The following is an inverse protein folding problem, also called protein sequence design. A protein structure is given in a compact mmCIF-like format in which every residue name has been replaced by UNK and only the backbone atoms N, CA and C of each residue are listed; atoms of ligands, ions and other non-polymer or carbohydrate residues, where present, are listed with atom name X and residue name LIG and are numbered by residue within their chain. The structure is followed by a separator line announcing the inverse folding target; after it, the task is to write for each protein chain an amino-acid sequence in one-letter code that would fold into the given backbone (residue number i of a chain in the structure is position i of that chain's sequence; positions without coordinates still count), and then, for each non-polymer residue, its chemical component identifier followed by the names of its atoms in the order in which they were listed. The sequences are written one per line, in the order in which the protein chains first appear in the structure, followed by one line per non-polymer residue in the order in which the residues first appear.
data_IF_092026577780
#
_entry.id   IF_092026577780
#
_cell.length_a   1.000
_cell.length_b   1.000
_cell.length_c   1.000
_cell.angle_alpha   90.00
_cell.angle_beta   90.00
_cell.angle_gamma   90.00
#
_symmetry.space_group_name_H-M   'P 1'
#
loop_
_entity.id
_entity.type
_entity.pdbx_description
1 polymer ?
#
# COMPACT_ATOMS: atom_id res chain seq x y z
N UNK A 1 -37.07 7.72 5.04
CA UNK A 1 -37.09 6.46 4.94
C UNK A 1 -36.23 5.86 5.95
N UNK A 2 -36.47 4.63 6.19
CA UNK A 2 -35.44 3.52 6.79
C UNK A 2 -33.46 3.69 6.70
N UNK A 3 -32.87 4.19 7.23
CA UNK A 3 -31.92 4.24 7.58
C UNK A 3 -31.17 2.92 7.42
N UNK A 4 -30.29 1.97 6.55
CA UNK A 4 -29.68 0.73 7.16
C UNK A 4 -28.74 0.53 7.72
N UNK A 5 -29.01 0.36 8.93
CA UNK A 5 -27.22 0.12 9.66
C UNK A 5 -26.42 -0.38 8.58
N UNK A 6 -25.25 0.39 8.58
CA UNK A 6 -23.74 -0.36 7.63
C UNK A 6 -23.64 -1.45 8.92
N UNK A 7 -23.47 -2.76 8.22
CA UNK A 7 -22.58 -3.38 8.94
C UNK A 7 -21.28 -2.76 9.87
N UNK A 8 -20.91 -2.77 11.05
CA UNK A 8 -19.36 -2.75 10.90
C UNK A 8 -18.42 -3.95 10.30
N UNK A 9 -17.65 -2.75 9.42
CA UNK A 9 -16.62 -3.82 8.73
C UNK A 9 -15.38 -4.25 9.69
N UNK A 10 -14.62 -5.10 9.79
CA UNK A 10 -13.20 -5.15 10.02
C UNK A 10 -12.44 -4.31 9.35
N UNK A 11 -11.93 -2.97 10.57
CA UNK A 11 -11.07 -2.50 10.05
C UNK A 11 -9.64 -2.90 9.58
N UNK A 12 -9.02 -3.36 8.65
CA UNK A 12 -7.44 -3.52 8.35
C UNK A 12 -6.80 -2.97 9.16
N UNK A 13 -5.72 -3.48 9.89
CA UNK A 13 -5.18 -3.05 11.04
C UNK A 13 -3.51 -3.37 10.70
N UNK A 14 -2.57 -2.35 11.03
CA UNK A 14 -1.71 -3.47 11.75
C UNK A 14 -1.07 -3.73 12.25
N UNK A 15 -0.56 -4.88 12.81
CA UNK A 15 0.21 -5.85 13.70
C UNK A 15 0.70 -4.86 14.76
N UNK A 16 0.63 -4.30 15.80
CA UNK A 16 1.05 -3.41 17.01
C UNK A 16 2.32 -3.64 16.71
N UNK A 17 3.01 -4.47 16.83
CA UNK A 17 4.48 -4.64 16.21
C UNK A 17 5.17 -4.28 15.60
N UNK A 18 4.21 -3.74 14.36
CA UNK A 18 4.86 -2.70 12.88
C UNK A 18 5.41 -1.44 13.36
N UNK A 19 3.97 -0.69 14.03
CA UNK A 19 3.44 0.38 14.67
C UNK A 19 4.21 0.75 15.85
N UNK A 20 5.38 -0.17 16.49
CA UNK A 20 6.06 0.14 17.41
C UNK A 20 7.78 -0.05 17.03
N UNK A 21 7.99 -0.55 16.27
CA UNK A 21 9.21 -0.31 15.83
C UNK A 21 10.24 0.80 15.69
N UNK A 22 10.69 1.13 15.68
CA UNK A 22 11.71 2.72 15.46
C UNK A 22 11.78 2.74 13.71
N UNK A 23 12.66 3.70 13.48
CA UNK A 23 12.55 4.12 11.60
C UNK A 23 13.53 3.21 10.98
N UNK A 24 14.79 2.83 11.80
CA UNK A 24 15.72 2.14 11.19
C UNK A 24 14.96 0.52 11.49
N UNK A 25 14.24 -0.46 12.29
CA UNK A 25 13.94 -1.78 12.15
C UNK A 25 12.28 -1.60 11.18
N UNK A 26 11.95 -0.28 11.02
CA UNK A 26 10.76 -0.57 10.39
C UNK A 26 11.01 -0.95 8.93
N UNK A 27 12.44 -0.02 8.23
CA UNK A 27 13.23 0.36 7.14
C UNK A 27 13.36 -1.22 6.74
N UNK A 28 14.30 -1.60 7.41
CA UNK A 28 14.73 -2.93 7.53
C UNK A 28 13.59 -4.29 7.06
N UNK A 29 12.38 -3.99 7.69
CA UNK A 29 11.12 -4.89 8.24
C UNK A 29 11.07 -4.84 6.51
N UNK A 30 10.34 -3.87 5.86
CA UNK A 30 9.99 -3.44 4.87
C UNK A 30 10.87 -3.72 3.94
N UNK A 31 12.32 -3.78 4.18
CA UNK A 31 13.28 -4.01 2.88
C UNK A 31 12.97 -5.48 2.81
N UNK A 32 13.22 -6.32 4.00
CA UNK A 32 13.38 -7.41 3.96
C UNK A 32 11.99 -8.63 3.62
N UNK A 33 10.88 -8.15 3.70
CA UNK A 33 9.74 -8.02 3.22
C UNK A 33 9.75 -8.43 1.72
N UNK A 34 10.21 -7.18 1.36
CA UNK A 34 10.05 -6.87 -0.43
C UNK A 34 11.01 -7.74 -1.21
N UNK A 35 12.19 -8.59 0.09
CA UNK A 35 13.41 -9.22 -0.64
C UNK A 35 12.18 -10.58 -1.54
N UNK A 36 11.27 -10.77 -0.80
CA UNK A 36 10.47 -12.18 -0.90
C UNK A 36 9.40 -12.04 -1.88
N UNK A 37 9.41 -10.77 -2.48
CA UNK A 37 8.26 -10.90 -3.65
C UNK A 37 9.21 -10.11 -4.43
N UNK A 38 10.18 -9.82 -5.14
CA UNK A 38 10.61 -9.33 -6.17
C UNK A 38 12.10 -9.85 -6.80
N UNK A 39 12.26 -10.03 -7.35
CA UNK A 39 14.05 -10.41 -8.30
C UNK A 39 15.38 -9.84 -7.53
N UNK A 40 16.25 -10.07 -6.81
CA UNK A 40 17.37 -9.48 -6.33
C UNK A 40 18.17 -8.74 -6.40
N UNK A 41 18.26 -8.16 -8.00
CA UNK A 41 18.43 -7.23 -9.27
C UNK A 41 17.68 -5.92 -8.56
N UNK A 42 16.70 -6.13 -8.30
CA UNK A 42 15.79 -5.41 -8.00
C UNK A 42 15.06 -4.85 -6.63
N UNK A 43 15.91 -4.92 -5.48
CA UNK A 43 16.21 -4.04 -4.40
C UNK A 43 15.17 -3.14 -4.08
N UNK A 44 13.99 -2.86 -3.22
CA UNK A 44 13.18 -1.20 -2.59
C UNK A 44 14.09 -0.33 -2.61
N UNK A 45 14.07 0.62 -3.30
CA UNK A 45 14.77 2.20 -3.18
C UNK A 45 14.28 2.70 -1.93
N UNK A 46 15.21 3.55 -1.13
CA UNK A 46 15.51 4.41 0.04
C UNK A 46 13.54 5.08 -0.34
N UNK A 47 13.52 5.52 -0.95
CA UNK A 47 12.53 7.06 -1.30
C UNK A 47 10.51 5.71 -1.56
N UNK A 48 10.95 4.59 -1.97
CA UNK A 48 9.75 3.88 -1.70
C UNK A 48 10.24 3.23 -0.31
N UNK A 49 10.49 3.20 0.36
CA UNK A 49 10.63 2.40 1.81
C UNK A 49 10.33 3.31 2.81
N UNK A 50 10.85 4.77 2.47
CA UNK A 50 9.93 5.71 3.08
C UNK A 50 8.67 6.26 3.09
N UNK A 51 7.90 5.96 1.66
CA UNK A 51 6.78 6.90 1.69
C UNK A 51 5.69 5.24 2.36
N UNK A 52 6.72 3.97 2.54
CA UNK A 52 5.83 2.69 3.22
C UNK A 52 6.14 3.11 4.71
N UNK A 53 6.95 3.80 4.88
CA UNK A 53 7.07 4.25 6.56
C UNK A 53 6.26 5.32 6.64
N UNK A 54 6.02 6.31 5.87
CA UNK A 54 5.46 7.34 6.43
C UNK A 54 3.66 7.23 6.25
N UNK A 55 3.32 5.89 5.33
CA UNK A 55 1.72 4.93 5.62
C UNK A 55 1.70 4.59 6.58
N UNK A 56 2.62 3.94 7.02
CA UNK A 56 2.40 3.03 8.51
C UNK A 56 2.39 3.58 9.60
N UNK A 57 2.89 4.93 9.34
CA UNK A 57 2.80 6.23 10.61
C UNK A 57 1.42 6.94 10.11
N UNK A 58 0.24 6.11 9.43
CA UNK A 58 -0.75 7.06 9.14
C UNK A 58 -0.87 8.55 8.76
N UNK A 59 0.96 9.12 8.09
CA UNK A 59 1.10 10.45 7.74
C UNK A 59 0.90 10.42 6.10
N UNK A 60 0.11 11.68 5.80
CA UNK A 60 -0.04 11.45 4.19
C UNK A 60 2.04 12.18 3.52
N UNK A 61 1.85 11.69 2.35
CA UNK A 61 3.27 11.85 1.83
C UNK A 61 3.37 12.24 0.23
N UNK A 62 4.27 13.33 -0.24
CA UNK A 62 4.63 13.55 -2.07
C UNK A 62 5.51 13.18 -1.81
N UNK A 63 5.17 11.79 -3.45
CA UNK A 63 6.77 11.12 -3.35
C UNK A 63 6.84 12.13 -4.73
N UNK A 64 8.15 12.91 -5.20
CA UNK A 64 8.30 13.36 -6.40
C UNK A 64 9.46 12.37 -7.27
N UNK A 65 8.87 11.63 -8.00
CA UNK A 65 9.99 10.48 -8.51
C UNK A 65 9.68 10.83 -10.54
N UNK A 66 10.30 9.90 -11.20
CA UNK A 66 10.32 10.49 -12.32
C UNK A 66 9.65 8.80 -13.27
N UNK A 67 9.88 8.45 -14.17
CA UNK A 67 9.03 7.64 -15.24
C UNK A 67 10.26 6.87 -14.67
N UNK A 68 9.57 5.44 -14.76
CA UNK A 68 10.89 4.08 -14.59
C UNK A 68 10.97 3.91 -13.35
N UNK A 69 11.07 5.00 -12.24
CA UNK A 69 11.26 4.85 -10.82
C UNK A 69 10.99 3.88 -10.02
N UNK A 70 9.75 3.02 -10.75
CA UNK A 70 8.80 1.82 -9.85
C UNK A 70 7.68 2.52 -8.68
N UNK A 71 7.25 3.71 -9.29
CA UNK A 71 6.38 4.35 -7.91
C UNK A 71 5.34 3.66 -7.89
N UNK A 72 4.98 2.33 -8.51
CA UNK A 72 3.99 1.29 -8.07
C UNK A 72 4.25 0.34 -6.52
N UNK A 73 5.52 0.42 -6.68
CA UNK A 73 5.60 -0.50 -5.72
C UNK A 73 5.43 -0.10 -4.02
N UNK A 74 5.22 1.35 -4.14
CA UNK A 74 4.69 2.08 -2.84
C UNK A 74 3.51 1.39 -2.20
N UNK A 75 2.19 1.54 -2.71
CA UNK A 75 1.16 0.79 -2.08
C UNK A 75 1.14 -0.99 -2.58
N UNK A 76 2.30 -1.57 -2.78
CA UNK A 76 2.72 -2.97 -2.97
C UNK A 76 3.23 -3.63 -1.95
N UNK A 77 4.09 -2.74 -1.34
CA UNK A 77 4.95 -2.91 0.03
C UNK A 77 4.04 -2.65 0.69
N UNK A 78 3.43 -1.90 1.14
CA UNK A 78 2.45 -1.39 1.99
C UNK A 78 1.59 -2.22 2.40
N UNK A 79 0.41 -2.62 1.47
CA UNK A 79 -0.45 -3.71 1.41
C UNK A 79 0.12 -4.77 2.07
N UNK A 80 1.76 -5.28 1.52
CA UNK A 80 1.86 -6.57 2.19
C UNK A 80 2.35 -6.57 3.77
N UNK A 81 2.36 -5.81 4.33
CA UNK A 81 2.85 -5.32 5.70
C UNK A 81 1.59 -6.11 6.55
N UNK A 82 -0.29 -5.91 5.96
CA UNK A 82 -0.89 -6.24 6.40
C UNK A 82 -1.10 -7.99 7.05
N UNK A 83 -1.97 -8.74 8.04
CA UNK A 83 -2.10 -9.90 8.14
C UNK A 83 -2.81 -10.32 7.19
N UNK A 84 -2.70 -11.62 6.17
CA UNK A 84 -2.98 -11.84 4.44
C UNK A 84 -4.85 -12.45 5.02
N UNK A 85 -5.17 -12.30 6.26
CA UNK A 85 -6.57 -12.79 6.52
C UNK A 85 -7.41 -11.38 6.79
N UNK A 86 -6.98 -10.11 7.03
CA UNK A 86 -7.43 -9.26 6.77
C UNK A 86 -7.89 -8.39 5.49
N UNK A 87 -7.72 -8.33 4.21
CA UNK A 87 -7.89 -8.68 3.08
C UNK A 87 -8.10 -6.50 3.10
N UNK A 88 -6.56 -5.84 3.08
CA UNK A 88 -6.60 -4.62 2.98
C UNK A 88 -6.91 -4.51 1.47
N UNK A 89 -7.22 -3.00 1.60
CA UNK A 89 -7.73 -2.26 0.19
C UNK A 89 -6.83 -1.11 0.03
N UNK A 90 -6.05 -0.78 -1.14
CA UNK A 90 -5.47 0.47 -1.27
C UNK A 90 -6.12 0.61 -2.64
N UNK A 91 -6.64 2.12 -2.46
CA UNK A 91 -7.07 2.44 -3.94
C UNK A 91 -6.20 3.82 -3.93
N UNK A 92 -5.93 3.72 -5.42
CA UNK A 92 -4.47 4.28 -6.29
C UNK A 92 -5.85 5.04 -7.28
N UNK A 93 -4.94 6.00 -8.34
CA UNK A 93 -5.95 7.17 -9.10
C UNK A 93 -5.01 8.36 -9.78
N UNK A 94 -5.13 8.07 -11.08
CA UNK A 94 -4.24 8.78 -12.05
C UNK A 94 -5.49 9.08 -13.53
N UNK A 95 -4.59 10.52 -14.30
CA UNK A 95 -5.41 10.54 -14.81
C UNK A 95 -5.48 9.62 -16.72
N UNK A 96 -5.05 8.39 -16.56
CA UNK A 96 -5.29 7.81 -17.98
C UNK A 96 -4.96 6.12 -17.71
N UNK A 97 -6.83 5.62 -18.46
CA UNK A 97 -6.87 3.80 -18.23
C UNK A 97 -5.61 3.76 -18.69
N UNK A 98 -5.18 3.54 -19.24
CA UNK A 98 -3.92 3.00 -20.17
C UNK A 98 -2.38 2.09 -19.41
N UNK A 99 -2.23 3.57 -18.48
CA UNK A 99 -1.57 3.16 -17.57
C UNK A 99 -2.06 2.15 -16.10
N UNK A 100 -3.11 2.50 -16.04
CA UNK A 100 -4.03 1.51 -15.22
C UNK A 100 -3.76 0.21 -15.62
N UNK A 101 -4.36 -0.41 -16.96
CA UNK A 101 -4.51 -1.50 -17.53
C UNK A 101 -3.18 -1.99 -17.51
N UNK A 102 -1.50 -1.11 -17.77
CA UNK A 102 -0.43 -1.76 -17.40
C UNK A 102 -0.18 -2.06 -15.94
N UNK A 103 -0.40 -1.68 -15.69
CA UNK A 103 0.04 -1.70 -14.09
C UNK A 103 -0.73 -3.04 -13.69
N UNK A 104 -1.89 -3.26 -13.93
CA UNK A 104 -2.55 -4.67 -13.99
C UNK A 104 -2.22 -5.61 -14.66
N UNK A 105 -1.52 -5.36 -15.96
CA UNK A 105 -0.71 -6.45 -16.67
C UNK A 105 0.45 -7.19 -16.04
N UNK A 106 1.48 -5.79 -15.59
CA UNK A 106 2.56 -6.18 -14.81
C UNK A 106 2.54 -7.19 -13.50
N UNK A 107 1.47 -6.89 -12.27
CA UNK A 107 0.95 -7.61 -11.37
C UNK A 107 0.28 -9.17 -11.60
N UNK A 108 -0.57 -9.14 -12.85
CA UNK A 108 -0.79 -10.54 -13.03
C UNK A 108 0.28 -11.25 -13.75
N UNK A 109 1.32 -10.84 -14.52
CA UNK A 109 2.25 -11.79 -14.70
C UNK A 109 3.46 -12.05 -13.55
N UNK A 110 3.69 -11.11 -12.73
CA UNK A 110 4.29 -10.99 -11.84
C UNK A 110 3.73 -12.37 -10.74
N UNK A 111 2.63 -13.00 -10.80
CA UNK A 111 2.00 -13.57 -9.79
C UNK A 111 1.69 -13.25 -8.63
N UNK A 112 2.32 -12.04 -8.19
CA UNK A 112 2.56 -11.26 -6.84
C UNK A 112 1.28 -11.07 -6.21
N UNK A 113 -0.09 -11.00 -6.58
CA UNK A 113 -1.34 -11.01 -5.72
C UNK A 113 -2.40 -12.17 -6.09
N UNK A 114 -2.91 -12.40 -5.18
CA UNK A 114 -4.76 -13.46 -5.52
C UNK A 114 -5.59 -12.38 -6.85
N UNK A 115 -6.28 -12.97 -7.28
CA UNK A 115 -7.46 -11.96 -8.41
C UNK A 115 -8.01 -11.36 -7.89
N UNK A 116 -8.31 -10.60 -6.72
CA UNK A 116 -8.95 -9.57 -6.11
C UNK A 116 -9.15 -8.35 -5.54
N UNK A 117 -7.98 -7.73 -6.24
CA UNK A 117 -7.27 -6.63 -6.32
C UNK A 117 -7.24 -6.07 -7.36
N UNK A 118 -8.31 -5.23 -7.72
CA UNK A 118 -8.48 -3.82 -8.92
C UNK A 118 -8.72 -2.66 -8.50
N UNK A 119 -8.47 -1.48 -8.55
CA UNK A 119 -8.79 -0.23 -9.54
C UNK A 119 -8.08 0.71 -9.80
N UNK A 120 -7.97 1.49 -10.63
CA UNK A 120 -7.34 2.54 -11.49
C UNK A 120 -6.52 3.47 -10.69
N UNK A 121 -5.01 3.21 -11.08
CA UNK A 121 -3.97 3.64 -11.87
C UNK A 121 -3.31 4.83 -10.20
N UNK A 122 -2.61 5.91 -10.68
CA UNK A 122 -1.12 6.46 -9.62
C UNK A 122 -0.98 8.13 -9.44
N UNK A 123 -1.51 8.75 -9.23
CA UNK A 123 -0.96 10.58 -8.84
C UNK A 123 -1.15 10.29 -6.98
N UNK A 124 -0.13 9.93 -6.27
CA UNK A 124 -0.88 8.97 -4.95
C UNK A 124 -0.21 10.13 -4.05
N UNK A 125 -1.49 10.84 -3.56
CA UNK A 125 -1.76 11.12 -2.16
C UNK A 125 -2.12 10.10 -1.36
N UNK A 126 -0.77 9.95 -0.99
CA UNK A 126 -1.12 9.02 0.33
C UNK A 126 -2.01 9.09 1.74
N UNK A 127 -3.47 8.99 0.76
CA UNK A 127 -4.04 9.86 2.39
C UNK A 127 -4.52 8.20 3.32
N UNK A 128 -4.21 8.23 4.52
CA UNK A 128 -4.88 7.13 5.79
C UNK A 128 -6.04 7.50 5.86
N UNK A 129 -7.33 7.33 5.27
CA UNK A 129 -8.89 6.85 5.69
C UNK A 129 -8.87 6.16 6.98
N UNK A 130 -9.33 6.82 8.27
CA UNK A 130 -9.94 6.58 8.91
C UNK A 130 -11.23 6.32 8.66
N UNK A 131 -12.23 5.50 8.89
CA UNK A 131 -13.23 5.18 8.89
C UNK A 131 -13.98 5.46 10.08
N UNK A 132 -14.16 6.46 10.87
CA UNK A 132 -13.93 7.25 12.37
C UNK A 132 -15.50 6.73 12.93
N UNK A 133 -15.01 6.46 14.14
CA UNK A 133 -15.83 5.49 14.40
C UNK A 133 -16.25 5.63 16.15
N UNK A 134 -15.76 6.35 16.69
CA UNK A 134 -15.90 7.30 18.13
C UNK A 134 -15.13 8.38 18.60
N UNK A 135 -15.79 9.28 19.45
CA UNK A 135 -14.41 10.60 19.21
C UNK A 135 -13.68 10.64 20.65
N UNK A 136 -12.78 11.61 20.91
CA UNK A 136 -11.69 11.86 21.16
C UNK A 136 -12.05 11.22 22.75
#
# INVERSE_FOLDING_TARGET
MPRKKMKQGNQATLAQRILNLDNYDLAKTIADDARACYPIDQLSKSLQIEAVMHLVRLKNMFVMAGTGFGKSRVPELYVHLFAKSSKPVVLVLNPLDALGNNQVREKIAQKSLPSDFLDTTALIELRSLRVDGHPV
#
